data_IF_028291314304
#
_entry.id   IF_028291314304
#
_cell.length_a   1.000
_cell.length_b   1.000
_cell.length_c   1.000
_cell.angle_alpha   90.00
_cell.angle_beta   90.00
_cell.angle_gamma   90.00
#
_symmetry.space_group_name_H-M   'P 1'
#
loop_
_entity.id
_entity.type
_entity.pdbx_description
1 polymer ?
#
# COMPACT_ATOMS: atom_id res chain seq x y z
N UNK A 1 -10.38 18.08 -20.74
CA UNK A 1 -10.66 17.26 -21.26
C UNK A 1 -10.51 15.74 -20.25
N UNK A 2 -11.82 15.25 -19.93
CA UNK A 2 -11.73 13.94 -19.38
C UNK A 2 -11.58 12.95 -20.44
N UNK A 3 -10.02 12.16 -20.75
CA UNK A 3 -9.97 10.92 -21.50
C UNK A 3 -10.44 9.87 -21.27
N UNK A 4 -11.69 9.06 -21.33
CA UNK A 4 -12.58 8.27 -20.86
C UNK A 4 -11.54 6.74 -21.12
N UNK A 5 -10.37 7.02 -20.16
CA UNK A 5 -9.64 5.45 -19.95
C UNK A 5 -10.16 4.04 -20.18
N UNK A 6 -11.37 4.27 -19.92
CA UNK A 6 -11.88 2.53 -20.08
C UNK A 6 -12.59 2.31 -21.77
N UNK A 7 -12.15 3.42 -22.88
CA UNK A 7 -11.95 3.02 -24.28
C UNK A 7 -10.43 2.53 -24.10
N UNK A 8 -9.76 2.30 -23.29
CA UNK A 8 -8.13 2.05 -23.77
C UNK A 8 -7.91 0.52 -23.04
N UNK A 9 -8.18 -0.42 -24.34
CA UNK A 9 -8.06 -1.53 -24.20
C UNK A 9 -6.78 -2.14 -23.49
N UNK A 10 -5.80 -1.59 -23.52
CA UNK A 10 -4.52 -1.77 -22.52
C UNK A 10 -4.23 -1.60 -20.88
N UNK A 11 -5.39 -0.55 -21.06
CA UNK A 11 -5.25 -0.40 -19.13
C UNK A 11 -6.63 -1.11 -18.68
N UNK A 12 -7.53 -2.09 -19.50
CA UNK A 12 -8.62 -2.79 -19.09
C UNK A 12 -8.23 -4.19 -18.87
N UNK A 13 -7.11 -4.75 -19.14
CA UNK A 13 -6.77 -6.11 -19.13
C UNK A 13 -6.31 -6.69 -17.80
N UNK A 14 -6.10 -8.29 -17.76
CA UNK A 14 -5.01 -8.74 -16.59
C UNK A 14 -4.78 -10.09 -17.31
N UNK A 15 -3.57 -9.90 -17.42
CA UNK A 15 -2.56 -10.78 -18.16
C UNK A 15 -1.32 -11.38 -17.12
N UNK A 16 -1.17 -12.96 -17.26
CA UNK A 16 -0.57 -13.87 -16.17
C UNK A 16 0.42 -14.74 -16.74
N UNK A 17 1.39 -13.93 -18.20
CA UNK A 17 2.25 -14.93 -19.11
C UNK A 17 3.32 -14.36 -17.97
N UNK A 18 4.31 -15.37 -16.98
CA UNK A 18 5.49 -15.08 -16.61
C UNK A 18 5.39 -13.64 -15.68
N UNK A 19 4.98 -13.06 -16.14
CA UNK A 19 4.74 -12.00 -15.05
C UNK A 19 2.94 -11.60 -15.11
N UNK A 20 2.29 -10.79 -13.76
CA UNK A 20 1.50 -10.33 -13.64
C UNK A 20 1.14 -9.03 -14.70
N UNK A 21 0.46 -8.60 -15.50
CA UNK A 21 0.35 -7.57 -15.88
C UNK A 21 -1.20 -7.01 -15.24
N UNK A 22 -1.19 -6.12 -14.73
CA UNK A 22 -2.77 -5.79 -14.69
C UNK A 22 -2.85 -3.99 -15.03
N UNK A 23 -4.29 -3.70 -15.93
CA UNK A 23 -4.72 -2.80 -16.65
C UNK A 23 -4.67 -1.99 -15.34
N UNK A 24 -4.83 -0.95 -15.10
CA UNK A 24 -5.28 0.35 -14.44
C UNK A 24 -6.64 0.45 -14.42
N UNK A 25 -7.60 0.50 -14.73
CA UNK A 25 -8.89 -0.14 -15.23
C UNK A 25 -9.52 -1.45 -14.48
N UNK A 26 -8.44 -2.37 -14.66
CA UNK A 26 -8.90 -3.56 -13.89
C UNK A 26 -9.89 -3.12 -12.68
N UNK A 27 -11.15 -3.69 -12.44
CA UNK A 27 -11.72 -3.37 -11.39
C UNK A 27 -10.82 -4.57 -10.22
N UNK A 28 -11.29 -3.77 -8.69
CA UNK A 28 -10.68 -4.72 -7.58
C UNK A 28 -11.22 -5.68 -7.63
N UNK A 29 -12.91 -5.98 -7.86
CA UNK A 29 -13.13 -7.22 -7.89
C UNK A 29 -12.69 -8.42 -9.03
N UNK A 30 -12.41 -7.89 -10.33
CA UNK A 30 -11.82 -8.69 -11.27
C UNK A 30 -10.10 -9.24 -11.02
N UNK A 31 -9.82 -8.61 -9.86
CA UNK A 31 -8.35 -8.75 -9.84
C UNK A 31 -8.44 -9.51 -8.32
N UNK A 32 -9.13 -9.48 -7.30
CA UNK A 32 -9.62 -10.44 -5.81
C UNK A 32 -9.88 -11.90 -6.79
N UNK A 33 -10.73 -11.86 -8.18
CA UNK A 33 -11.54 -12.97 -8.20
C UNK A 33 -10.46 -13.94 -9.52
N UNK A 34 -9.77 -13.16 -10.30
CA UNK A 34 -9.20 -13.75 -11.12
C UNK A 34 -8.38 -14.95 -10.75
N UNK A 35 -8.38 -16.04 -11.61
CA UNK A 35 -7.72 -17.64 -10.84
C UNK A 35 -6.11 -17.47 -11.05
N UNK A 36 -5.95 -16.84 -11.98
CA UNK A 36 -4.47 -16.82 -11.78
C UNK A 36 -3.86 -16.27 -10.66
N UNK A 37 -4.29 -14.90 -10.37
CA UNK A 37 -3.88 -13.80 -9.37
C UNK A 37 -4.21 -14.31 -8.22
N UNK A 38 -5.02 -15.22 -7.67
CA UNK A 38 -5.50 -15.96 -6.68
C UNK A 38 -4.25 -16.83 -6.04
N UNK A 39 -3.49 -17.65 -7.57
CA UNK A 39 -2.90 -18.76 -7.18
C UNK A 39 -1.61 -18.39 -7.43
N UNK A 40 -0.68 -17.04 -8.29
CA UNK A 40 0.25 -17.17 -8.23
C UNK A 40 0.19 -15.93 -7.52
N UNK A 41 -0.34 -14.73 -6.82
CA UNK A 41 -0.09 -13.86 -6.69
C UNK A 41 -1.26 -13.88 -5.35
N UNK A 42 -1.26 -14.57 -4.12
CA UNK A 42 -2.31 -14.39 -3.19
C UNK A 42 -2.53 -13.12 -2.30
N UNK A 43 -1.20 -12.46 -2.45
CA UNK A 43 -0.96 -11.25 -1.47
C UNK A 43 -2.26 -10.21 -2.47
N UNK A 44 -1.64 -10.41 -3.50
CA UNK A 44 -2.33 -9.46 -4.49
C UNK A 44 -4.09 -9.11 -4.23
N UNK A 45 -3.93 -10.65 -4.65
CA UNK A 45 -5.84 -10.68 -4.58
C UNK A 45 -6.53 -10.57 -3.22
N UNK A 46 -5.73 -10.71 -2.38
CA UNK A 46 -6.25 -10.31 -0.59
C UNK A 46 -6.32 -9.41 -0.69
N UNK A 47 -5.51 -8.49 -1.13
CA UNK A 47 -5.45 -7.01 -0.81
C UNK A 47 -6.18 -6.38 -1.28
N UNK A 48 -6.43 -6.36 -2.53
CA UNK A 48 -7.61 -6.13 -3.78
C UNK A 48 -8.93 -5.87 -3.26
N UNK A 49 -9.08 -7.52 -2.57
CA UNK A 49 -10.61 -7.67 -1.65
C UNK A 49 -10.87 -7.68 -0.54
N UNK A 50 -9.80 -6.87 0.45
CA UNK A 50 -9.70 -6.07 1.54
C UNK A 50 -10.10 -4.68 1.33
N UNK A 51 -10.03 -3.97 -0.11
CA UNK A 51 -10.72 -2.96 -0.27
C UNK A 51 -12.08 -2.52 -0.02
N UNK A 52 -12.26 -1.83 0.73
CA UNK A 52 -13.43 -0.97 0.88
C UNK A 52 -14.89 -1.97 1.47
N UNK A 53 -15.88 -2.10 0.49
CA UNK A 53 -17.05 -2.96 0.28
C UNK A 53 -16.96 -3.77 -1.39
N UNK A 54 -18.10 -5.18 -1.11
CA UNK A 54 -17.96 -5.50 -2.61
C UNK A 54 -18.59 -4.77 -3.71
N UNK A 55 -19.77 -3.76 -3.17
CA UNK A 55 -20.33 -2.98 -4.30
C UNK A 55 -19.35 -1.78 -4.65
N UNK A 56 -18.15 -1.74 -3.60
CA UNK A 56 -17.79 -0.52 -4.17
C UNK A 56 -15.84 -0.35 -5.17
N UNK A 57 -15.82 -2.42 -4.57
CA UNK A 57 -14.89 -3.12 -5.34
C UNK A 57 -15.20 -2.98 -6.81
N UNK A 58 -16.38 -3.32 -6.88
CA UNK A 58 -17.13 -3.53 -8.24
C UNK A 58 -16.63 -2.29 -9.35
N UNK A 59 -16.73 -1.15 -8.91
CA UNK A 59 -16.19 0.24 -9.74
C UNK A 59 -14.95 0.64 -9.34
N UNK A 60 -14.47 0.39 -8.14
CA UNK A 60 -12.95 1.23 -7.71
C UNK A 60 -12.15 -0.02 -8.87
N UNK A 61 -11.15 0.90 -8.94
CA UNK A 61 -9.86 0.01 -9.82
C UNK A 61 -8.88 0.05 -9.47
N UNK A 62 -7.64 -0.83 -9.91
CA UNK A 62 -6.51 -1.43 -9.41
C UNK A 62 -5.40 0.51 -9.23
N UNK A 63 -5.37 0.61 -10.17
CA UNK A 63 -4.76 2.07 -10.46
C UNK A 63 -5.18 3.13 -9.78
N UNK A 64 -6.69 2.86 -9.35
CA UNK A 64 -7.57 4.14 -8.65
C UNK A 64 -6.67 3.85 -7.29
N UNK A 65 -6.94 2.28 -7.11
CA UNK A 65 -6.13 2.27 -5.40
C UNK A 65 -4.72 3.00 -5.14
N UNK A 66 -3.88 2.72 -6.24
CA UNK A 66 -2.54 3.07 -5.80
C UNK A 66 -2.50 4.57 -6.58
N UNK A 67 -3.33 5.35 -6.78
CA UNK A 67 -2.99 6.77 -6.75
C UNK A 67 -4.25 7.32 -5.70
N UNK A 68 -5.16 6.75 -4.63
CA UNK A 68 -5.85 7.45 -3.86
C UNK A 68 -5.34 8.21 -3.03
N UNK A 69 -6.09 9.20 -2.59
CA UNK A 69 -5.17 10.49 -1.92
C UNK A 69 -5.21 10.21 -1.13
N UNK A 70 -3.78 11.08 -0.42
CA UNK A 70 -4.05 10.82 1.19
C UNK A 70 -4.63 11.34 2.01
N UNK A 71 -5.37 10.94 3.53
CA UNK A 71 -5.86 10.90 3.97
C UNK A 71 -5.54 11.35 5.98
N UNK A 72 -6.73 12.37 6.44
CA UNK A 72 -5.88 13.04 7.48
C UNK A 72 -7.86 13.37 7.85
N UNK A 73 -8.50 13.47 9.17
CA UNK A 73 -9.14 13.58 9.71
C UNK A 73 -9.18 15.54 10.28
N UNK A 74 -8.21 15.87 9.63
CA UNK A 74 -8.62 17.46 9.31
C UNK A 74 -8.79 17.99 7.75
N UNK A 75 -8.42 17.02 7.22
CA UNK A 75 -8.66 17.21 5.89
C UNK A 75 -10.17 16.62 4.86
N UNK A 76 -10.24 15.52 5.48
CA UNK A 76 -11.49 14.90 5.19
C UNK A 76 -12.54 15.17 6.07
N UNK A 77 -13.28 16.67 6.44
CA UNK A 77 -14.17 17.03 6.70
C UNK A 77 -15.08 18.16 6.23
N UNK A 78 -15.99 18.47 6.33
CA UNK A 78 -17.32 19.32 5.67
C UNK A 78 -16.12 21.01 4.87
N UNK A 79 -16.86 21.75 3.87
CA UNK A 79 -16.28 23.07 3.85
C UNK A 79 -16.30 23.62 5.05
N UNK A 80 -17.54 23.95 5.67
CA UNK A 80 -17.82 24.87 6.97
C UNK A 80 -17.18 23.97 8.28
N UNK A 81 -16.90 22.74 8.38
CA UNK A 81 -16.15 22.51 9.38
C UNK A 81 -14.51 22.36 9.12
N UNK A 82 -14.02 22.46 7.80
CA UNK A 82 -12.30 23.04 7.92
C UNK A 82 -12.57 24.61 7.97
N UNK A 83 -13.50 25.41 7.34
CA UNK A 83 -13.52 27.24 7.52
C UNK A 83 -13.30 27.27 9.07
N UNK A 84 -13.82 26.41 9.84
CA UNK A 84 -14.63 26.38 11.33
C UNK A 84 -12.92 27.04 11.71
N UNK A 85 -12.22 26.09 11.80
CA UNK A 85 -11.03 25.43 11.99
C UNK A 85 -9.48 26.49 11.56
N UNK A 86 -9.96 27.30 10.48
CA UNK A 86 -9.03 27.67 9.92
C UNK A 86 -8.04 27.21 8.88
N UNK A 87 -8.54 26.05 8.45
CA UNK A 87 -7.94 25.08 7.40
C UNK A 87 -6.84 24.39 7.79
N UNK A 88 -6.32 23.63 6.68
CA UNK A 88 -5.08 22.83 7.10
C UNK A 88 -4.13 23.16 5.60
N UNK A 89 -2.59 23.54 5.78
CA UNK A 89 -1.86 23.19 4.49
C UNK A 89 -2.58 22.37 3.69
N UNK A 90 -2.93 21.25 3.96
CA UNK A 90 -3.33 20.40 2.44
C UNK A 90 -4.35 21.10 1.64
N UNK A 91 -5.34 22.19 2.03
CA UNK A 91 -6.18 22.47 1.37
C UNK A 91 -6.31 23.86 2.39
N UNK A 92 -6.18 25.01 1.34
CA UNK A 92 -6.30 26.38 1.79
C UNK A 92 -6.35 26.97 3.25
N UNK A 93 -5.14 26.40 3.70
CA UNK A 93 -4.23 26.56 4.79
C UNK A 93 -2.83 26.78 4.67
N UNK A 94 -1.82 26.86 6.09
CA UNK A 94 -0.48 27.42 5.76
C UNK A 94 -0.12 26.23 6.73
N UNK A 95 -0.57 25.69 7.54
CA UNK A 95 -0.18 24.57 8.93
C UNK A 95 -0.15 23.43 9.04
N UNK A 96 0.18 22.77 8.97
CA UNK A 96 -0.32 21.14 9.18
C UNK A 96 -0.98 20.79 10.59
N UNK A 97 -1.93 20.79 11.01
CA UNK A 97 -3.10 20.86 12.25
C UNK A 97 -2.69 19.63 12.65
N UNK A 98 -2.02 18.35 12.60
CA UNK A 98 -1.57 17.37 13.04
C UNK A 98 0.49 17.45 13.46
N UNK A 99 0.86 18.47 12.80
CA UNK A 99 2.32 18.37 12.96
C UNK A 99 2.46 20.28 12.54
N UNK A 100 2.37 20.93 13.59
CA UNK A 100 2.46 22.31 13.27
C UNK A 100 3.68 22.72 12.85
N UNK A 101 5.05 22.08 13.57
CA UNK A 101 6.50 22.43 12.96
C UNK A 101 6.80 22.16 11.81
N UNK A 102 6.09 21.14 11.30
CA UNK A 102 6.13 20.15 9.97
C UNK A 102 6.25 21.31 8.54
N UNK A 103 7.28 21.20 7.45
CA UNK A 103 6.98 21.83 6.11
C UNK A 103 6.21 21.24 5.43
N UNK A 104 5.92 19.92 6.07
CA UNK A 104 5.49 19.42 4.57
C UNK A 104 3.92 18.57 5.49
N UNK A 105 2.77 17.86 4.72
CA UNK A 105 1.32 17.38 5.21
C UNK A 105 1.90 16.11 5.34
N UNK A 106 1.40 15.76 6.70
CA UNK A 106 1.53 14.56 7.05
C UNK A 106 0.00 13.33 7.00
N UNK A 107 -0.82 14.43 6.23
CA UNK A 107 -1.69 13.48 5.50
C UNK A 107 -1.52 11.63 5.06
N UNK A 108 -1.86 10.56 5.54
CA UNK A 108 -1.78 9.39 5.80
C UNK A 108 -1.75 9.11 4.50
N UNK A 109 -0.88 7.65 3.62
CA UNK A 109 -1.19 7.34 2.36
C UNK A 109 -2.40 5.74 2.91
N UNK A 110 -3.14 5.65 2.52
CA UNK A 110 -4.16 4.78 2.96
C UNK A 110 -4.59 3.55 1.74
N UNK A 111 -3.45 3.20 0.63
CA UNK A 111 -3.62 2.60 -0.56
C UNK A 111 -3.71 0.92 0.46
N UNK A 112 -4.86 -0.27 0.40
CA UNK A 112 -4.25 -1.54 0.46
C UNK A 112 -3.78 -2.05 -0.39
N UNK A 113 -3.47 -1.72 -1.52
CA UNK A 113 -2.67 -3.04 -2.57
C UNK A 113 -1.48 -2.33 -2.87
N UNK A 114 -0.39 -0.69 -2.71
CA UNK A 114 0.72 -0.50 -2.79
C UNK A 114 1.40 -0.95 -1.28
N UNK A 115 1.28 -1.17 -0.01
CA UNK A 115 2.18 -1.84 0.74
C UNK A 115 2.55 -3.28 -0.29
N UNK A 116 1.51 -3.98 -0.99
CA UNK A 116 1.93 -5.67 -1.53
C UNK A 116 2.56 -5.05 -2.33
N UNK A 117 1.89 -4.25 -3.63
CA UNK A 117 3.31 -4.33 -4.74
C UNK A 117 4.41 -3.61 -4.71
N UNK A 118 4.50 -3.08 -3.75
CA UNK A 118 6.34 -2.60 -3.47
C UNK A 118 6.82 -4.18 -2.66
N UNK A 119 5.99 -4.63 -1.99
CA UNK A 119 6.86 -5.80 -1.28
C UNK A 119 6.93 -7.25 -2.44
N UNK A 120 6.13 -6.77 -3.08
CA UNK A 120 6.60 -7.72 -4.55
C UNK A 120 7.86 -6.89 -5.55
N UNK A 121 7.89 -6.02 -5.67
CA UNK A 121 8.62 -5.52 -6.49
C UNK A 121 8.03 -4.66 -7.70
N UNK A 122 6.93 -5.02 -7.82
CA UNK A 122 5.73 -4.06 -8.89
C UNK A 122 6.15 -3.21 -9.13
N UNK A 123 6.16 -3.02 -10.96
CA UNK A 123 6.29 -1.37 -11.12
C UNK A 123 5.05 -0.96 -11.78
N UNK A 124 5.33 0.62 -12.23
CA UNK A 124 4.09 1.23 -13.10
C UNK A 124 4.26 1.90 -14.14
N UNK A 125 3.59 1.45 -15.32
CA UNK A 125 3.42 2.22 -16.75
C UNK A 125 2.64 3.75 -16.41
N UNK A 126 3.79 4.60 -16.46
CA UNK A 126 3.09 6.33 -16.72
C UNK A 126 3.24 6.60 -18.02
N UNK A 127 2.38 6.82 -18.73
CA UNK A 127 1.71 7.67 -20.10
C UNK A 127 1.93 9.08 -19.74
N UNK A 128 2.51 10.22 -20.14
CA UNK A 128 2.17 11.35 -20.53
C UNK A 128 1.62 11.74 -22.18
N UNK A 129 2.13 12.90 -22.46
CA UNK A 129 1.22 13.55 -23.97
C UNK A 129 2.50 12.81 -24.93
N UNK A 130 3.67 13.08 -24.49
CA UNK A 130 4.90 12.40 -25.42
C UNK A 130 5.39 11.60 -25.15
N UNK A 131 5.30 11.00 -23.93
CA UNK A 131 6.15 9.39 -23.60
C UNK A 131 5.74 8.75 -22.82
N UNK A 132 6.37 7.34 -22.62
CA UNK A 132 6.25 6.07 -21.58
C UNK A 132 7.02 6.23 -21.22
N UNK A 133 6.86 5.96 -19.73
CA UNK A 133 8.11 5.33 -18.93
C UNK A 133 7.58 4.57 -17.59
N UNK A 134 8.38 3.85 -17.01
CA UNK A 134 8.11 2.67 -16.42
C UNK A 134 9.02 2.78 -15.22
N UNK A 135 7.99 2.63 -13.97
CA UNK A 135 9.13 3.39 -12.81
C UNK A 135 8.68 2.31 -11.55
N UNK A 136 9.26 1.83 -10.31
CA UNK A 136 9.14 0.69 -9.88
C UNK A 136 7.83 1.65 -8.78
N UNK A 137 7.01 0.56 -8.02
CA UNK A 137 5.54 1.38 -7.43
C UNK A 137 6.11 2.43 -6.21
N UNK A 138 7.42 1.68 -5.51
CA UNK A 138 8.15 2.56 -4.58
C UNK A 138 8.14 4.07 -4.81
N UNK A 139 8.79 4.34 -5.72
CA UNK A 139 9.20 5.73 -6.70
C UNK A 139 7.51 6.47 -7.16
N UNK A 140 6.32 5.88 -6.79
CA UNK A 140 5.34 6.31 -7.17
C UNK A 140 5.00 7.38 -6.37
N UNK A 141 5.14 6.84 -5.29
CA UNK A 141 5.16 7.29 -3.76
C UNK A 141 6.20 8.94 -3.21
N UNK A 142 5.37 9.56 -3.03
CA UNK A 142 6.81 11.38 -2.16
C UNK A 142 6.33 10.85 -0.74
N UNK A 143 7.17 11.55 -0.36
CA UNK A 143 7.31 11.90 1.30
C UNK A 143 6.27 12.93 1.79
N UNK A 144 4.99 13.66 0.95
CA UNK A 144 4.18 15.11 1.51
C UNK A 144 2.86 14.10 0.91
N UNK A 145 2.10 14.31 1.95
CA UNK A 145 1.02 13.97 1.85
C UNK A 145 0.26 14.75 0.79
N UNK A 146 0.30 16.32 0.66
CA UNK A 146 0.14 16.81 -1.03
C UNK A 146 0.82 16.19 -1.79
N UNK A 147 2.58 16.75 -2.28
CA UNK A 147 2.78 16.08 -2.99
C UNK A 147 2.94 14.47 -3.13
N UNK A 148 2.05 14.12 -2.88
CA UNK A 148 2.07 11.39 -2.21
C UNK A 148 2.64 11.50 -3.83
N UNK A 149 2.24 11.78 -5.21
CA UNK A 149 2.59 11.01 -6.18
C UNK A 149 3.45 11.41 -6.99
N UNK A 150 4.54 11.08 -6.92
CA UNK A 150 6.01 11.66 -8.21
C UNK A 150 5.52 11.54 -9.97
N UNK A 151 4.17 11.51 -10.16
CA UNK A 151 3.88 11.10 -11.33
C UNK A 151 3.46 12.57 -11.73
N UNK A 152 3.42 12.95 -12.91
CA UNK A 152 3.52 14.45 -13.63
C UNK A 152 1.40 14.94 -13.65
N UNK A 153 1.33 15.62 -13.44
CA UNK A 153 -0.59 15.88 -13.92
C UNK A 153 -1.04 15.34 -15.25
N UNK A 154 0.22 15.91 -16.20
CA UNK A 154 -0.49 15.09 -17.38
C UNK A 154 -0.29 13.89 -17.41
N UNK A 155 0.52 12.74 -16.70
CA UNK A 155 1.01 11.78 -16.84
C UNK A 155 -0.68 10.36 -16.54
N UNK A 156 -0.71 9.72 -16.76
CA UNK A 156 -1.83 8.67 -16.51
C UNK A 156 -1.18 7.17 -16.31
N UNK A 157 -1.54 6.76 -14.93
CA UNK A 157 -1.12 4.83 -15.06
C UNK A 157 -2.05 4.63 -16.22
N UNK A 158 -1.46 3.41 -16.15
CA UNK A 158 -1.90 2.73 -17.08
C UNK A 158 -1.82 1.37 -17.22
N UNK A 159 -0.83 0.77 -16.59
CA UNK A 159 -0.65 -0.78 -16.43
C UNK A 159 0.46 -0.78 -14.98
N UNK A 160 0.14 -1.93 -14.55
CA UNK A 160 1.05 -2.40 -13.29
C UNK A 160 1.76 -3.63 -13.62
N UNK A 161 2.87 -3.73 -13.46
CA UNK A 161 3.76 -5.19 -13.71
C UNK A 161 4.09 -5.89 -12.58
N UNK A 162 3.63 -6.87 -12.26
CA UNK A 162 3.94 -7.88 -11.01
C UNK A 162 5.02 -8.90 -10.91
N UNK A 163 6.45 -8.33 -11.27
CA UNK A 163 7.09 -9.92 -11.34
C UNK A 163 6.58 -11.08 -10.78
N UNK A 164 6.67 -12.37 -11.80
CA UNK A 164 6.61 -13.32 -10.99
C UNK A 164 7.36 -13.84 -9.41
N UNK A 165 7.02 -14.34 -8.82
CA UNK A 165 7.74 -14.50 -7.04
C UNK A 165 7.51 -16.09 -6.89
N UNK A 166 6.96 -17.41 -7.99
CA UNK A 166 6.66 -18.43 -7.49
C UNK A 166 7.07 -19.11 -6.11
N UNK A 167 8.57 -18.78 -5.76
CA UNK A 167 9.65 -19.39 -4.96
C UNK A 167 8.69 -18.41 -3.15
N UNK A 168 7.96 -17.52 -3.64
CA UNK A 168 7.73 -16.26 -2.41
C UNK A 168 6.54 -16.84 -2.12
N UNK A 169 6.68 -17.25 -0.62
CA UNK A 169 5.26 -17.05 0.37
C UNK A 169 5.11 -15.52 0.80
N UNK A 170 3.60 -14.91 0.00
CA UNK A 170 3.61 -13.49 0.28
C UNK A 170 2.19 -13.56 1.68
N UNK A 171 1.98 -12.66 2.08
CA UNK A 171 0.67 -11.94 2.57
C UNK A 171 0.41 -10.75 3.07
N UNK A 172 -0.92 -10.35 3.34
CA UNK A 172 -1.48 -9.27 3.11
C UNK A 172 -2.15 -9.12 4.68
N UNK A 173 -1.99 -8.53 5.91
CA UNK A 173 -3.06 -8.32 6.76
C UNK A 173 -3.08 -6.83 6.57
N UNK A 174 -4.42 -6.32 6.71
CA UNK A 174 -5.55 -4.83 7.50
C UNK A 174 -6.12 -4.84 8.60
N UNK A 175 -5.06 -4.33 9.10
CA UNK A 175 -6.56 -3.62 10.51
C UNK A 175 -7.02 -2.49 10.21
N UNK A 176 -8.59 -2.81 10.48
CA UNK A 176 -9.78 -1.78 10.71
C UNK A 176 -10.43 -2.04 11.37
N UNK A 177 -11.55 -1.45 11.85
CA UNK A 177 -12.63 -1.52 13.09
C UNK A 177 -13.64 -2.31 12.26
N UNK A 178 -14.28 -2.33 11.60
CA UNK A 178 -15.24 -3.15 10.81
C UNK A 178 -14.88 -4.16 9.48
N UNK A 179 -15.52 -5.03 9.74
CA UNK A 179 -15.04 -6.04 8.48
C UNK A 179 -15.42 -5.73 7.14
N UNK A 180 -15.79 -4.56 6.77
CA UNK A 180 -15.84 -3.96 5.59
C UNK A 180 -16.26 -2.14 5.66
N UNK A 181 -16.04 -1.46 4.57
CA UNK A 181 -15.81 0.14 4.10
C UNK A 181 -14.47 0.77 4.57
N UNK A 182 -13.96 0.13 5.59
CA UNK A 182 -12.92 1.22 6.11
C UNK A 182 -11.82 0.89 5.17
N UNK A 183 -11.12 2.22 5.38
CA UNK A 183 -9.51 2.40 5.50
C UNK A 183 -9.18 1.73 6.07
N UNK A 184 -7.51 1.23 5.65
CA UNK A 184 -6.61 0.40 6.84
C UNK A 184 -6.26 1.55 7.49
N UNK A 185 -6.03 1.41 8.91
CA UNK A 185 -5.65 1.85 10.44
C UNK A 185 -4.17 1.15 10.13
N UNK A 186 -3.76 -0.01 9.94
CA UNK A 186 -2.43 -0.27 9.23
C UNK A 186 -2.80 -1.47 8.15
N UNK A 187 -1.92 -1.43 7.33
CA UNK A 187 -1.44 -2.55 6.12
C UNK A 187 -0.53 -3.09 6.49
N UNK A 188 0.04 -4.13 6.65
CA UNK A 188 0.95 -4.59 6.45
C UNK A 188 1.31 -5.92 5.13
N UNK A 189 2.47 -5.72 4.50
CA UNK A 189 2.58 -6.63 3.47
C UNK A 189 3.77 -7.04 4.05
N UNK A 190 3.98 -8.63 3.96
CA UNK A 190 4.71 -9.26 4.07
C UNK A 190 5.27 -10.61 2.62
N UNK A 191 6.40 -10.75 2.25
CA UNK A 191 7.06 -11.48 1.45
C UNK A 191 8.10 -12.08 1.63
N UNK A 192 8.16 -13.20 1.81
CA UNK A 192 9.79 -14.27 2.29
C UNK A 192 9.63 -15.05 1.53
N UNK A 193 11.13 -15.34 0.63
CA UNK A 193 11.72 -16.69 0.13
C UNK A 193 12.45 -17.32 1.43
N UNK A 194 11.66 -18.44 1.68
CA UNK A 194 12.78 -19.89 1.83
C UNK A 194 13.38 -20.87 1.25
N UNK A 195 14.44 -21.08 2.24
CA UNK A 195 15.45 -22.89 1.72
C UNK A 195 14.22 -23.76 2.16
N UNK A 196 14.77 -25.02 1.99
CA UNK A 196 14.41 -26.21 2.28
C UNK A 196 14.35 -26.44 3.65
N UNK A 197 15.06 -25.63 3.97
CA UNK A 197 15.59 -25.84 5.46
C UNK A 197 14.51 -24.84 6.69
N UNK A 198 13.83 -23.98 5.75
CA UNK A 198 13.21 -22.86 6.46
C UNK A 198 13.78 -21.87 6.75
N UNK A 199 14.89 -21.52 6.69
CA UNK A 199 15.67 -20.28 6.42
C UNK A 199 15.48 -19.52 5.37
N UNK A 200 15.40 -18.24 6.27
CA UNK A 200 14.86 -17.04 5.30
C UNK A 200 16.23 -16.83 4.07
N UNK A 201 16.30 -16.48 2.73
CA UNK A 201 17.06 -16.37 1.97
C UNK A 201 16.88 -14.84 1.62
N UNK A 202 15.78 -14.09 1.43
CA UNK A 202 14.96 -12.76 1.20
C UNK A 202 13.85 -12.80 1.84
N UNK A 203 13.48 -11.51 2.25
CA UNK A 203 12.25 -10.63 2.87
C UNK A 203 12.22 -9.48 2.53
N UNK A 204 10.40 -9.49 2.62
CA UNK A 204 10.26 -8.05 2.54
C UNK A 204 8.95 -7.46 3.51
N UNK A 205 8.99 -6.56 3.76
CA UNK A 205 8.28 -6.39 4.58
C UNK A 205 7.55 -4.60 4.90
N UNK A 206 6.32 -4.35 4.12
CA UNK A 206 6.19 -3.11 3.68
C UNK A 206 5.05 -2.77 4.61
N UNK A 207 4.73 -1.54 5.42
CA UNK A 207 3.52 -0.90 6.22
C UNK A 207 3.35 0.28 5.66
N UNK A 208 1.53 -0.26 5.09
CA UNK A 208 0.92 0.78 4.91
C UNK A 208 0.11 1.50 6.04
N UNK A 209 -0.94 2.86 5.57
CA UNK A 209 -1.43 3.75 6.72
C UNK A 209 -0.50 4.20 7.94
N UNK A 210 0.75 3.79 8.11
CA UNK A 210 1.27 4.59 9.25
C UNK A 210 2.42 5.43 8.91
N UNK A 211 2.31 6.41 7.66
CA UNK A 211 3.18 7.39 7.23
C UNK A 211 2.58 8.14 6.22
N UNK A 212 3.44 8.97 5.36
CA UNK A 212 2.74 9.71 4.26
C UNK A 212 2.72 9.00 2.87
N UNK A 213 3.54 8.20 2.77
CA UNK A 213 3.74 6.47 1.94
C UNK A 213 3.86 5.27 2.53
N UNK A 214 3.77 4.56 1.65
CA UNK A 214 4.04 3.07 2.34
C UNK A 214 5.69 2.98 2.78
N UNK A 215 5.83 2.29 3.83
CA UNK A 215 6.90 2.20 4.60
C UNK A 215 7.88 0.98 4.27
N UNK A 216 8.91 1.03 3.94
CA UNK A 216 9.50 -0.28 4.08
C UNK A 216 10.11 -0.72 5.37
N UNK A 217 10.42 -1.79 6.08
CA UNK A 217 10.73 -2.22 7.19
C UNK A 217 12.16 -2.82 6.58
N UNK A 218 13.71 -1.72 6.10
CA UNK A 218 14.33 -2.75 5.80
C UNK A 218 15.64 -3.48 6.22
N UNK A 219 15.59 -2.85 7.75
CA UNK A 219 16.52 -3.44 8.84
C UNK A 219 15.67 -4.82 9.56
N UNK A 220 14.57 -4.98 9.31
CA UNK A 220 14.13 -5.81 9.75
C UNK A 220 13.94 -7.32 8.35
N UNK A 221 13.88 -7.15 7.55
CA UNK A 221 14.25 -7.79 6.25
C UNK A 221 15.73 -8.06 6.02
N UNK A 222 16.83 -7.31 6.98
CA UNK A 222 17.80 -7.54 6.46
C UNK A 222 18.27 -8.31 7.99
N UNK A 223 17.14 -8.17 9.37
CA UNK A 223 17.74 -9.11 10.60
C UNK A 223 17.39 -10.40 10.07
N UNK A 224 15.96 -10.53 9.05
CA UNK A 224 15.72 -11.77 9.18
C UNK A 224 16.54 -13.37 8.02
N UNK A 225 17.32 -12.44 7.25
CA UNK A 225 17.91 -13.21 6.22
C UNK A 225 18.87 -13.93 6.67
N UNK A 226 19.29 -15.21 6.58
CA UNK A 226 20.08 -16.03 6.92
C UNK A 226 19.89 -16.75 8.51
N UNK A 227 18.27 -16.65 9.15
CA UNK A 227 17.70 -17.56 10.17
C UNK A 227 16.48 -17.98 9.29
N UNK A 228 16.19 -19.02 10.56
CA UNK A 228 15.01 -19.67 11.00
C UNK A 228 13.57 -18.64 10.94
N UNK A 229 12.63 -18.99 10.10
CA UNK A 229 11.49 -18.54 10.32
C UNK A 229 10.81 -18.90 11.41
N UNK A 230 11.39 -18.68 12.59
CA UNK A 230 10.84 -19.63 13.84
C UNK A 230 10.08 -18.14 14.60
N UNK A 231 9.42 -18.40 15.89
CA UNK A 231 8.79 -18.03 16.90
C UNK A 231 9.53 -16.76 17.27
N UNK A 232 10.96 -17.07 17.37
CA UNK A 232 11.62 -16.34 18.61
C UNK A 232 12.19 -15.42 17.28
N UNK A 233 12.60 -15.64 16.41
CA UNK A 233 13.15 -14.52 14.96
C UNK A 233 12.12 -14.05 14.66
N UNK A 234 10.97 -14.36 14.77
CA UNK A 234 9.54 -13.42 14.32
C UNK A 234 9.07 -12.40 15.27
N UNK A 235 9.34 -12.85 16.67
CA UNK A 235 9.08 -11.43 17.68
C UNK A 235 10.36 -10.86 17.48
N UNK A 236 11.52 -11.02 17.21
CA UNK A 236 12.90 -10.07 17.00
C UNK A 236 12.49 -9.17 16.02
N UNK A 237 12.22 -10.08 14.65
CA UNK A 237 12.02 -8.92 13.57
C UNK A 237 10.92 -8.01 13.87
N UNK A 238 9.65 -8.43 14.27
CA UNK A 238 8.79 -7.61 14.44
C UNK A 238 8.68 -6.38 15.58
N UNK A 239 9.83 -6.32 16.67
CA UNK A 239 10.27 -5.51 16.92
C UNK A 239 11.10 -4.64 16.61
N UNK A 240 11.59 -4.70 15.36
CA UNK A 240 12.58 -4.08 14.38
C UNK A 240 11.78 -3.18 13.17
N UNK A 241 10.71 -4.21 12.85
CA UNK A 241 9.85 -3.62 11.72
C UNK A 241 8.82 -2.32 12.29
N UNK A 242 8.59 -2.40 13.36
CA UNK A 242 7.52 -1.41 13.62
C UNK A 242 8.42 0.27 14.02
N UNK A 243 9.53 0.10 13.96
CA UNK A 243 10.04 1.42 14.28
C UNK A 243 10.20 2.05 13.65
N UNK A 244 10.31 2.12 11.78
CA UNK A 244 10.01 3.45 10.95
C UNK A 244 8.30 3.65 10.42
N UNK A 245 7.27 3.20 11.54
CA UNK A 245 6.27 3.81 11.33
C UNK A 245 6.03 4.53 12.31
N UNK A 246 5.63 5.85 12.15
CA UNK A 246 5.38 7.16 12.15
C UNK A 246 3.81 7.60 11.96
N UNK A 247 2.85 7.40 12.70
CA UNK A 247 1.13 7.38 12.51
C UNK A 247 1.36 8.32 13.67
N UNK A 248 0.39 9.79 13.46
CA UNK A 248 0.00 10.68 13.80
C UNK A 248 -1.17 10.75 14.52
N UNK A 249 -2.09 12.03 15.15
CA UNK A 249 -2.87 11.67 15.02
C UNK A 249 -4.09 12.23 13.73
N UNK A 250 -3.77 11.74 12.73
CA UNK A 250 -4.84 11.81 11.98
C UNK A 250 -5.10 10.94 11.09
N UNK A 251 -6.01 10.23 11.68
CA UNK A 251 -7.02 9.29 11.53
C UNK A 251 -7.45 8.15 12.72
N UNK A 252 -7.93 7.43 13.00
CA UNK A 252 -8.39 6.91 13.76
C UNK A 252 -7.65 6.37 14.89
N UNK A 253 -7.87 6.07 16.00
CA UNK A 253 -7.12 5.61 17.40
C UNK A 253 -6.34 5.76 17.95
N UNK A 254 -5.68 5.97 18.88
CA UNK A 254 -4.43 6.50 19.37
C UNK A 254 -3.06 6.32 18.16
N UNK A 255 -2.25 7.20 18.32
CA UNK A 255 -1.32 6.94 17.44
C UNK A 255 0.11 6.14 17.50
N UNK A 256 0.12 6.24 19.41
CA UNK A 256 0.77 5.35 20.18
C UNK A 256 0.47 3.93 20.11
N UNK A 257 -0.77 3.66 20.11
CA UNK A 257 -1.66 2.05 19.51
C UNK A 257 -1.24 1.78 18.39
N UNK A 258 -1.30 2.33 17.03
CA UNK A 258 -1.22 1.82 16.13
C UNK A 258 0.14 1.74 15.84
N UNK A 259 1.15 2.48 16.44
CA UNK A 259 2.23 2.00 16.47
C UNK A 259 2.51 0.63 16.99
N UNK A 260 2.00 -0.06 18.61
CA UNK A 260 1.83 -0.65 18.82
C UNK A 260 1.43 -1.86 17.80
N UNK A 261 0.30 -1.70 17.18
CA UNK A 261 -0.03 -2.66 16.67
C UNK A 261 1.08 -2.91 15.29
N UNK A 262 1.88 -2.08 14.82
CA UNK A 262 2.49 -2.31 13.71
C UNK A 262 3.36 -3.90 13.85
N UNK A 263 4.24 -3.85 15.01
CA UNK A 263 4.84 -4.92 15.82
C UNK A 263 3.85 -6.10 16.02
N UNK A 264 2.47 -6.11 16.44
CA UNK A 264 1.60 -7.27 16.54
C UNK A 264 1.39 -7.91 14.82
N UNK A 265 1.07 -6.85 14.13
CA UNK A 265 0.54 -7.64 12.83
C UNK A 265 1.61 -8.04 11.73
N UNK A 266 2.87 -7.45 12.27
CA UNK A 266 4.50 -7.77 11.71
C UNK A 266 4.43 -9.20 11.84
N UNK A 267 4.50 -9.50 13.40
CA UNK A 267 4.65 -10.78 13.72
C UNK A 267 3.63 -12.02 13.50
N UNK A 268 1.79 -11.50 13.50
CA UNK A 268 1.30 -12.29 12.77
C UNK A 268 1.43 -12.78 11.21
N UNK A 269 2.23 -11.67 10.65
CA UNK A 269 2.25 -11.72 9.09
C UNK A 269 3.14 -12.70 8.61
N UNK A 270 4.64 -12.62 9.34
CA UNK A 270 5.45 -13.36 9.49
C UNK A 270 5.05 -14.75 9.67
N UNK A 271 4.16 -15.72 11.07
CA UNK A 271 3.97 -16.60 11.50
C UNK A 271 3.03 -17.20 10.70
N UNK A 272 1.87 -16.22 9.56
CA UNK A 272 0.98 -16.90 8.13
C UNK A 272 2.12 -17.38 7.37
N UNK A 273 3.22 -16.91 7.39
CA UNK A 273 4.33 -17.42 6.31
C UNK A 273 4.67 -18.56 6.80
N UNK A 274 5.42 -18.79 7.54
CA UNK A 274 6.25 -19.82 8.51
C UNK A 274 5.43 -21.34 8.20
N UNK A 275 4.43 -21.20 8.86
CA UNK A 275 3.44 -22.28 8.21
C UNK A 275 3.14 -22.91 7.34
#
# INVERSE_FOLDING_TARGET
MRVGLRLVEEAAGIAANGELTLGALATLTEVERHPAVRSRWPAVARSAGLVSSPPLRNAGTIGGNLCVDTRCNYYNQTEFWRASIGYCMKKDGDICLVAPGSSTCWAISSSDTAPVMIALGAEVTLVGPESERRIAVKQLYGPDGIDYLAKKPEEVLTRIHVPERSAWKTTYRKLRRRGSIDFPILGVAAAVRLRGDGVVEEARIVLGAVHTSPVEAADACEFLKGRLLDAETIEMAAGIAYKPARPLDNADLAYAWRKKMARIEVARALAELAG
#
